data_IF_672689156413
#
_entry.id   IF_672689156413
#
_cell.length_a   1.000
_cell.length_b   1.000
_cell.length_c   1.000
_cell.angle_alpha   90.00
_cell.angle_beta   90.00
_cell.angle_gamma   90.00
#
_symmetry.space_group_name_H-M   'P 1'
#
loop_
_entity.id
_entity.type
_entity.pdbx_description
1 polymer ?
#
# COMPACT_ATOMS: atom_id res chain seq x y z
N UNK A 1 51.45 -4.51 28.30
CA UNK A 1 50.05 -4.16 27.82
C UNK A 1 49.24 -3.41 28.35
N UNK A 2 48.50 -2.12 28.19
CA UNK A 2 48.21 -1.47 28.98
C UNK A 2 46.18 -1.97 29.33
N UNK A 3 45.80 -2.56 30.23
CA UNK A 3 44.15 -2.76 29.75
C UNK A 3 42.93 -1.79 29.17
N UNK A 4 43.72 -0.48 29.41
CA UNK A 4 43.06 0.23 28.85
C UNK A 4 42.09 0.87 27.54
N UNK A 5 43.54 0.17 26.86
CA UNK A 5 42.96 0.32 25.26
C UNK A 5 42.20 -0.46 24.24
N UNK A 6 41.61 -1.70 25.47
CA UNK A 6 40.33 -3.37 25.31
C UNK A 6 39.01 -2.33 24.88
N UNK A 7 38.79 -1.82 25.88
CA UNK A 7 37.30 -1.65 26.50
C UNK A 7 37.16 0.05 25.81
N UNK A 8 37.70 0.74 25.26
CA UNK A 8 37.56 1.42 23.44
C UNK A 8 37.15 1.14 22.38
N UNK A 9 37.89 0.32 22.16
CA UNK A 9 37.60 -0.39 20.79
C UNK A 9 35.97 -1.54 20.78
N UNK A 10 35.25 -1.95 22.06
CA UNK A 10 34.62 -2.83 21.88
C UNK A 10 33.35 -1.82 22.01
N UNK A 11 33.71 -0.58 22.70
CA UNK A 11 32.25 0.62 22.65
C UNK A 11 31.82 1.06 21.42
N UNK A 12 32.82 1.13 20.40
CA UNK A 12 32.58 2.06 19.05
C UNK A 12 31.91 0.85 18.15
N UNK A 13 32.15 -0.37 18.52
CA UNK A 13 32.16 -1.24 17.39
C UNK A 13 30.14 -1.89 17.63
N UNK A 14 29.52 -1.65 18.95
CA UNK A 14 28.04 -1.59 19.08
C UNK A 14 27.46 -0.36 18.92
N UNK A 15 27.95 0.72 19.07
CA UNK A 15 27.38 1.96 18.59
C UNK A 15 26.70 2.34 17.08
N UNK A 16 28.28 1.65 15.74
CA UNK A 16 28.06 1.93 14.71
C UNK A 16 26.91 0.48 14.17
N UNK A 17 26.95 -0.53 14.87
CA UNK A 17 26.04 -1.66 14.37
C UNK A 17 24.61 -1.23 14.86
N UNK A 18 24.13 -0.60 15.93
CA UNK A 18 23.15 0.31 16.15
C UNK A 18 22.38 0.70 15.02
N UNK A 19 23.47 1.85 14.70
CA UNK A 19 23.00 2.94 13.91
C UNK A 19 22.67 2.30 12.58
N UNK A 20 23.65 1.66 11.93
CA UNK A 20 23.64 0.60 10.94
C UNK A 20 21.89 -0.16 10.66
N UNK A 21 21.28 -1.01 11.67
CA UNK A 21 20.44 -1.28 12.22
C UNK A 21 18.80 -0.11 11.94
N UNK A 22 19.45 1.21 12.15
CA UNK A 22 18.50 1.66 11.88
C UNK A 22 18.39 2.65 10.60
N UNK A 23 18.98 2.31 9.62
CA UNK A 23 19.16 2.67 8.50
C UNK A 23 19.22 1.92 7.24
N UNK A 24 19.59 0.58 7.74
CA UNK A 24 19.49 -0.70 6.92
C UNK A 24 17.95 -1.95 7.32
N UNK A 25 17.43 -1.53 8.30
CA UNK A 25 16.56 -2.58 9.17
C UNK A 25 15.24 -2.22 8.70
N UNK A 26 14.81 -0.73 7.87
CA UNK A 26 13.69 -1.04 7.49
C UNK A 26 13.14 -1.10 5.81
N UNK A 27 14.23 -1.69 5.12
CA UNK A 27 13.85 -2.35 3.81
C UNK A 27 14.02 -4.18 4.52
N UNK A 28 14.12 -4.42 5.51
CA UNK A 28 13.86 -6.57 5.65
C UNK A 28 12.80 -7.02 6.42
N UNK A 29 11.85 -6.00 6.94
CA UNK A 29 10.56 -5.86 7.25
C UNK A 29 9.55 -6.50 6.14
N UNK A 30 9.73 -6.70 4.93
CA UNK A 30 8.84 -7.26 3.91
C UNK A 30 9.21 -8.60 3.68
N UNK A 31 10.15 -8.76 4.24
CA UNK A 31 11.14 -10.26 3.68
C UNK A 31 11.01 -11.63 4.87
N UNK A 32 10.63 -10.86 6.08
CA UNK A 32 10.48 -11.92 7.05
C UNK A 32 8.90 -12.76 7.16
N UNK A 33 8.49 -11.89 6.38
CA UNK A 33 6.77 -12.65 6.76
C UNK A 33 6.65 -13.47 5.41
N UNK A 34 7.73 -14.11 4.40
CA UNK A 34 7.52 -14.96 3.46
C UNK A 34 8.06 -15.88 4.07
N UNK A 35 9.06 -15.85 4.71
CA UNK A 35 9.56 -16.83 5.40
C UNK A 35 8.94 -17.75 6.78
N UNK A 36 7.71 -17.38 7.02
CA UNK A 36 7.16 -17.56 8.43
C UNK A 36 6.08 -18.83 7.87
N UNK A 37 5.81 -18.94 6.78
CA UNK A 37 5.14 -19.57 5.96
C UNK A 37 5.71 -21.08 5.71
N UNK A 38 6.32 -22.04 6.41
CA UNK A 38 6.34 -23.19 6.32
C UNK A 38 6.28 -23.98 5.73
N UNK A 39 7.22 -23.94 4.41
CA UNK A 39 7.38 -24.61 3.28
C UNK A 39 6.45 -24.84 2.43
N UNK A 40 5.99 -23.12 2.30
CA UNK A 40 5.34 -22.76 0.86
C UNK A 40 5.32 -21.81 0.16
N UNK A 41 6.92 -22.10 -0.26
CA UNK A 41 8.01 -21.53 -1.05
C UNK A 41 7.33 -21.03 -2.60
N UNK A 42 6.51 -21.66 -3.11
CA UNK A 42 5.86 -21.58 -4.43
C UNK A 42 4.63 -21.16 -4.53
N UNK A 43 4.15 -20.76 -3.42
CA UNK A 43 2.78 -19.71 -3.23
C UNK A 43 2.97 -18.20 -2.91
N UNK A 44 4.11 -18.14 -1.54
CA UNK A 44 4.67 -16.85 -1.40
C UNK A 44 5.73 -16.39 -2.10
N UNK A 45 6.29 -16.98 -3.29
CA UNK A 45 6.81 -16.08 -4.14
C UNK A 45 6.19 -15.66 -5.24
N UNK A 46 4.81 -16.19 -5.79
CA UNK A 46 4.08 -15.21 -6.67
C UNK A 46 3.40 -14.32 -6.54
N UNK A 47 2.80 -14.14 -5.10
CA UNK A 47 2.86 -12.81 -4.53
C UNK A 47 3.21 -11.21 -5.03
N UNK A 48 4.91 -11.96 -4.23
CA UNK A 48 5.62 -10.79 -4.13
C UNK A 48 6.45 -10.61 -4.60
N UNK A 49 6.70 -11.56 -5.82
CA UNK A 49 7.82 -11.48 -7.16
C UNK A 49 6.45 -10.50 -8.54
N UNK A 50 5.36 -10.36 -8.17
CA UNK A 50 4.35 -9.74 -9.43
C UNK A 50 4.20 -8.39 -8.91
N UNK A 51 4.27 -7.67 -7.47
CA UNK A 51 3.78 -6.59 -7.43
C UNK A 51 4.64 -5.19 -7.40
N UNK A 52 6.32 -5.60 -8.05
CA UNK A 52 6.96 -4.72 -8.58
C UNK A 52 6.93 -4.37 -9.91
N UNK A 53 6.99 -5.31 -10.75
CA UNK A 53 6.93 -5.48 -12.22
C UNK A 53 5.93 -5.03 -13.19
N UNK A 54 4.81 -5.71 -12.46
CA UNK A 54 2.93 -5.48 -13.60
C UNK A 54 2.68 -4.48 -13.03
N UNK A 55 3.06 -2.89 -12.38
CA UNK A 55 2.05 -2.35 -12.02
C UNK A 55 1.10 -1.96 -13.06
N UNK A 56 -0.31 -2.23 -12.63
CA UNK A 56 -1.67 -2.25 -13.74
C UNK A 56 -1.23 -0.98 -14.64
N UNK A 57 -1.65 -0.71 -15.99
CA UNK A 57 -1.11 -0.03 -16.66
C UNK A 57 -1.70 1.55 -16.57
N UNK A 58 -3.09 1.61 -15.70
CA UNK A 58 -3.22 2.80 -15.65
C UNK A 58 -3.28 3.34 -13.80
N UNK A 59 -2.41 2.68 -13.50
CA UNK A 59 -2.96 2.79 -11.16
C UNK A 59 -2.44 4.03 -10.61
N UNK A 60 -1.78 4.61 -11.52
CA UNK A 60 -1.39 6.49 -11.28
C UNK A 60 -1.48 7.15 -12.47
N UNK A 61 -2.62 7.93 -12.09
CA UNK A 61 -3.26 9.18 -12.90
C UNK A 61 -3.10 10.04 -12.25
N UNK A 62 -2.88 10.62 -11.17
CA UNK A 62 -2.66 11.41 -10.30
C UNK A 62 -4.12 12.10 -10.20
N UNK A 63 -5.06 11.61 -10.49
CA UNK A 63 -6.38 11.89 -9.74
C UNK A 63 -6.68 12.20 -8.79
N UNK A 64 -7.61 12.93 -8.30
CA UNK A 64 -8.33 12.87 -7.22
C UNK A 64 -9.94 12.34 -7.61
N UNK A 65 -10.12 10.82 -6.41
CA UNK A 65 -11.39 10.78 -6.91
C UNK A 65 -12.36 11.79 -5.74
N UNK A 66 -13.54 11.61 -5.89
CA UNK A 66 -14.63 12.27 -5.24
C UNK A 66 -15.69 11.22 -5.05
N UNK A 67 -16.33 11.15 -3.40
CA UNK A 67 -17.91 10.60 -3.94
C UNK A 67 -18.11 11.13 -2.56
N UNK A 68 -19.81 10.43 -2.39
CA UNK A 68 -20.41 10.14 -1.01
C UNK A 68 -20.02 8.73 -0.09
N UNK A 69 -19.76 8.57 1.00
CA UNK A 69 -19.94 7.21 1.48
C UNK A 69 -20.47 7.26 2.62
N UNK A 70 -21.73 6.40 2.60
CA UNK A 70 -22.50 6.72 4.65
C UNK A 70 -22.74 7.56 4.28
N UNK A 71 -23.17 9.06 3.97
CA UNK A 71 -23.64 9.91 3.67
C UNK A 71 -22.28 11.60 4.17
N UNK A 72 -20.89 10.82 4.25
CA UNK A 72 -19.44 11.48 4.70
C UNK A 72 -19.12 11.29 3.20
N UNK A 73 -18.52 13.14 2.68
CA UNK A 73 -17.93 13.27 1.86
C UNK A 73 -16.23 12.55 2.04
N UNK A 74 -16.23 11.97 0.68
CA UNK A 74 -14.94 11.31 0.52
C UNK A 74 -14.22 11.69 -0.60
N UNK A 75 -12.80 12.22 -0.31
CA UNK A 75 -11.36 12.18 -1.33
C UNK A 75 -10.45 11.19 -1.51
N UNK A 76 -10.08 10.88 -2.47
CA UNK A 76 -9.05 9.79 -2.60
C UNK A 76 -7.76 10.32 -3.44
N UNK A 77 -6.50 10.59 -3.22
CA UNK A 77 -5.90 10.59 -4.02
C UNK A 77 -4.75 9.56 -4.09
N UNK A 78 -4.42 8.85 -5.28
CA UNK A 78 -2.88 7.97 -5.07
C UNK A 78 -1.80 9.19 -5.34
N UNK A 79 -0.54 8.76 -4.29
CA UNK A 79 0.84 9.38 -4.48
C UNK A 79 1.63 8.73 -4.03
N UNK A 80 2.77 9.54 -4.56
CA UNK A 80 4.64 8.87 -4.23
C UNK A 80 4.02 7.33 -5.61
N UNK A 81 4.20 7.94 -6.55
CA UNK A 81 3.91 6.68 -7.87
C UNK A 81 3.47 5.33 -7.34
N UNK A 82 2.35 5.92 -6.75
CA UNK A 82 1.20 4.57 -6.86
C UNK A 82 1.52 3.62 -5.35
N UNK A 83 2.45 4.23 -4.40
CA UNK A 83 2.62 3.71 -2.94
C UNK A 83 2.50 3.97 -1.54
N UNK A 84 1.72 5.31 -2.02
CA UNK A 84 1.15 5.92 -0.64
C UNK A 84 -0.36 6.51 -1.13
N UNK A 85 -1.26 6.68 -0.19
CA UNK A 85 -2.27 7.44 -0.57
C UNK A 85 -2.82 8.28 0.44
N UNK A 86 -3.56 9.93 -0.18
CA UNK A 86 -3.95 10.48 0.76
C UNK A 86 -5.46 10.57 0.50
N UNK A 87 -6.60 10.33 1.74
CA UNK A 87 -7.98 10.15 1.81
C UNK A 87 -8.61 11.35 3.00
N UNK A 88 -9.35 11.61 2.25
CA UNK A 88 -10.44 12.92 3.10
C UNK A 88 -11.59 12.18 3.37
N UNK A 89 -11.86 12.00 4.78
CA UNK A 89 -13.58 12.03 5.25
C UNK A 89 -14.28 13.46 5.82
N UNK A 90 -15.16 13.30 5.64
CA UNK A 90 -15.50 15.16 6.09
C UNK A 90 -14.39 16.13 6.17
N UNK A 91 -13.28 16.40 5.53
CA UNK A 91 -12.71 17.13 5.33
C UNK A 91 -11.19 16.62 6.77
N UNK A 92 -11.51 15.44 7.21
CA UNK A 92 -10.27 14.78 8.19
C UNK A 92 -9.16 14.21 7.14
N UNK A 93 -7.98 14.20 7.13
CA UNK A 93 -7.23 13.69 5.88
C UNK A 93 -6.48 12.66 6.64
N UNK A 94 -6.15 12.06 5.91
CA UNK A 94 -5.59 10.54 6.47
C UNK A 94 -4.44 10.06 5.62
N UNK A 95 -2.90 10.59 5.74
CA UNK A 95 -2.59 9.44 4.92
C UNK A 95 -1.58 8.05 5.08
N UNK A 96 -1.47 7.76 4.24
CA UNK A 96 -0.46 6.06 4.57
C UNK A 96 -0.23 5.58 3.17
N UNK A 97 -0.08 3.81 3.27
CA UNK A 97 0.90 3.14 2.58
C UNK A 97 -0.53 2.51 1.91
N UNK A 98 -0.22 2.27 0.35
CA UNK A 98 -1.16 1.57 -0.54
C UNK A 98 -0.07 0.55 -1.14
N UNK A 99 -0.92 -0.78 -1.07
CA UNK A 99 -0.43 -1.82 -2.68
C UNK A 99 -1.57 -1.61 -3.82
N UNK A 100 -1.22 -1.65 -4.79
CA UNK A 100 -2.08 -2.02 -6.47
C UNK A 100 -1.78 -3.57 -6.52
N UNK A 101 -2.72 -3.91 -6.50
CA UNK A 101 -2.91 -5.37 -7.32
C UNK A 101 -3.61 -5.36 -8.63
N UNK A 102 -3.26 -6.40 -9.49
CA UNK A 102 -4.06 -6.64 -10.99
C UNK A 102 -4.93 -7.58 -10.91
N UNK A 103 -6.13 -6.68 -10.72
CA UNK A 103 -7.25 -8.19 -11.09
C UNK A 103 -8.45 -8.10 -9.65
N UNK A 104 -9.44 -8.68 -10.60
CA UNK A 104 -10.38 -8.36 -9.68
C UNK A 104 -11.52 -9.19 -10.09
N UNK A 105 -12.07 -10.25 -9.39
CA UNK A 105 -12.96 -11.26 -9.71
C UNK A 105 -12.27 -12.20 -11.18
N UNK A 106 -13.45 -11.68 -12.08
CA UNK A 106 -12.91 -12.53 -13.52
C UNK A 106 -12.34 -11.67 -14.30
N UNK A 107 -12.32 -10.26 -14.05
CA UNK A 107 -11.60 -8.90 -14.28
C UNK A 107 -10.25 -8.70 -14.33
N UNK A 108 -9.32 -9.70 -15.05
CA UNK A 108 -8.11 -9.45 -14.75
C UNK A 108 -7.22 -8.17 -15.15
N UNK A 109 -7.77 -7.00 -16.31
CA UNK A 109 -7.81 -5.50 -16.36
C UNK A 109 -8.06 -4.39 -15.29
N UNK A 110 -8.82 -4.71 -13.99
CA UNK A 110 -9.07 -3.96 -13.00
C UNK A 110 -7.65 -3.80 -12.41
N UNK A 111 -7.68 -2.42 -11.66
CA UNK A 111 -6.74 -2.58 -10.31
C UNK A 111 -7.27 -2.48 -9.58
N UNK A 112 -7.25 -2.76 -8.23
CA UNK A 112 -6.99 -3.38 -6.98
C UNK A 112 -6.39 -2.38 -5.55
N UNK A 113 -6.92 -0.93 -5.44
CA UNK A 113 -5.99 -0.72 -4.72
C UNK A 113 -6.30 -0.69 -3.23
N UNK A 114 -5.66 -1.39 -2.52
CA UNK A 114 -5.25 -1.78 -1.19
C UNK A 114 -4.53 -0.64 -0.10
N UNK A 115 -5.77 -0.03 0.68
CA UNK A 115 -5.50 1.24 1.23
C UNK A 115 -4.79 0.37 3.21
N UNK A 116 -3.67 0.46 3.75
CA UNK A 116 -3.05 0.46 4.73
C UNK A 116 -2.77 -1.06 4.76
N UNK A 117 -2.04 -1.62 2.96
CA UNK A 117 -2.18 -2.96 3.02
C UNK A 117 -0.61 -3.50 4.36
N UNK A 118 0.06 -3.05 5.29
CA UNK A 118 0.59 -3.98 5.77
C UNK A 118 -0.01 -3.69 7.30
N UNK A 119 -1.29 -3.45 7.17
CA UNK A 119 -2.13 -3.65 8.73
C UNK A 119 -3.17 -5.20 8.40
N UNK A 120 -3.66 -5.58 9.34
CA UNK A 120 -4.58 -6.92 9.55
C UNK A 120 -5.48 -6.20 8.25
N UNK A 121 -5.79 -7.59 7.61
CA UNK A 121 -6.82 -7.39 6.56
C UNK A 121 -8.35 -6.51 6.72
N UNK A 122 -8.83 -6.91 8.29
CA UNK A 122 -9.74 -5.90 9.00
C UNK A 122 -10.03 -4.66 8.60
N UNK A 123 -8.30 -3.83 8.80
CA UNK A 123 -7.94 -2.53 8.95
C UNK A 123 -7.84 -1.82 7.65
N UNK A 124 -8.10 -2.51 6.37
CA UNK A 124 -7.74 -2.41 4.98
C UNK A 124 -8.71 -2.10 4.33
N UNK A 125 -8.66 -0.98 3.36
CA UNK A 125 -9.76 -0.05 2.43
C UNK A 125 -9.46 -0.87 1.19
N UNK A 126 -10.31 -1.30 0.78
CA UNK A 126 -10.26 -1.92 -0.47
C UNK A 126 -10.54 -0.96 -1.83
N UNK A 127 -10.27 -0.29 -2.66
CA UNK A 127 -11.43 0.11 -3.91
C UNK A 127 -10.49 -0.08 -5.23
N UNK A 128 -11.31 -0.37 -5.80
CA UNK A 128 -11.50 -1.39 -7.35
C UNK A 128 -11.49 0.07 -8.43
N UNK A 129 -10.78 -0.12 -9.14
CA UNK A 129 -11.02 0.65 -10.43
C UNK A 129 -10.72 -0.12 -11.74
N UNK A 130 -12.37 -0.13 -12.34
CA UNK A 130 -13.00 -1.17 -13.27
C UNK A 130 -12.25 -0.99 -14.22
N UNK A 131 -12.16 -1.88 -15.36
CA UNK A 131 -11.32 -1.98 -16.66
C UNK A 131 -12.51 -1.41 -17.95
N UNK A 132 -13.92 -1.19 -17.26
CA UNK A 132 -15.02 -1.06 -17.89
C UNK A 132 -14.98 0.20 -17.78
N UNK A 133 -14.66 0.93 -16.79
CA UNK A 133 -14.73 2.66 -16.15
C UNK A 133 -13.87 2.97 -15.33
N UNK A 134 -12.74 3.64 -16.40
CA UNK A 134 -11.21 4.14 -15.51
C UNK A 134 -11.49 5.36 -14.89
N UNK A 135 -13.27 6.12 -14.38
CA UNK A 135 -12.93 7.42 -14.20
C UNK A 135 -13.49 6.99 -12.62
N UNK A 136 -13.77 5.31 -11.98
CA UNK A 136 -14.74 5.62 -10.98
C UNK A 136 -13.67 4.26 -10.19
N UNK A 137 -13.64 4.60 -8.97
CA UNK A 137 -13.40 3.62 -8.34
C UNK A 137 -14.64 3.20 -7.03
N UNK A 138 -14.61 1.54 -7.16
CA UNK A 138 -15.81 0.91 -6.39
C UNK A 138 -15.02 0.39 -5.07
N UNK A 139 -15.86 0.52 -3.69
CA UNK A 139 -15.15 0.02 -2.45
C UNK A 139 -15.42 -1.46 -2.75
N UNK A 140 -14.34 -1.91 -2.09
CA UNK A 140 -14.81 -3.77 -2.02
C UNK A 140 -15.39 -4.11 -0.54
N UNK A 141 -16.40 -4.85 -0.18
CA UNK A 141 -17.02 -4.49 1.56
C UNK A 141 -15.96 -6.25 1.99
N UNK A 142 -16.28 -5.56 3.11
CA UNK A 142 -15.68 -6.93 4.45
C UNK A 142 -16.05 -8.14 3.60
N UNK A 143 -16.62 -8.71 2.93
CA UNK A 143 -17.69 -10.11 2.21
C UNK A 143 -16.55 -10.01 0.69
N UNK A 144 -15.97 -9.19 0.66
CA UNK A 144 -15.08 -9.18 -1.19
C UNK A 144 -16.14 -8.74 -1.76
N UNK A 145 -17.23 -8.02 -1.96
CA UNK A 145 -17.79 -7.90 -3.11
C UNK A 145 -17.79 -6.18 -2.97
N UNK A 146 -18.55 -6.20 -4.63
CA UNK A 146 -18.38 -5.01 -4.77
C UNK A 146 -19.30 -3.72 -4.28
N UNK A 147 -19.36 -2.92 -3.37
CA UNK A 147 -20.52 -1.87 -2.91
C UNK A 147 -20.82 -1.07 -3.61
N UNK A 148 -21.89 -0.64 -4.43
CA UNK A 148 -22.19 -0.15 -5.55
C UNK A 148 -22.42 1.26 -4.98
N UNK A 149 -22.90 1.27 -3.82
CA UNK A 149 -23.38 2.37 -2.99
C UNK A 149 -22.63 3.20 -3.02
N UNK A 150 -21.06 3.11 -2.24
CA UNK A 150 -19.97 3.65 -2.25
C UNK A 150 -18.99 3.94 -3.44
N UNK A 151 -19.43 4.56 -3.87
CA UNK A 151 -18.62 4.93 -5.32
C UNK A 151 -17.78 6.36 -5.33
N UNK A 152 -16.16 6.27 -5.73
CA UNK A 152 -15.79 7.48 -6.35
C UNK A 152 -15.36 7.84 -7.41
N UNK A 153 -15.40 8.75 -8.22
CA UNK A 153 -15.66 9.50 -9.00
C UNK A 153 -14.18 10.41 -9.78
N UNK A 154 -13.38 10.07 -10.33
CA UNK A 154 -12.07 11.31 -10.74
C UNK A 154 -12.78 12.50 -10.82
N UNK A 155 -11.99 13.45 -10.47
CA UNK A 155 -12.53 15.28 -10.98
C UNK A 155 -11.16 15.76 -11.79
N UNK A 156 -11.09 15.63 -13.07
CA UNK A 156 -9.79 16.30 -13.69
C UNK A 156 -9.43 17.32 -13.15
N UNK A 157 -7.98 17.15 -12.68
CA UNK A 157 -7.06 18.56 -12.32
C UNK A 157 -7.73 19.83 -12.70
N UNK A 158 -7.75 20.07 -14.41
CA UNK A 158 -8.14 20.73 -14.66
C UNK A 158 -8.85 21.95 -15.05
N UNK A 159 -9.92 22.16 -13.82
CA UNK A 159 -10.89 23.07 -13.35
C UNK A 159 -10.16 23.69 -12.28
N UNK A 160 -9.62 24.60 -12.34
CA UNK A 160 -8.88 25.53 -11.68
C UNK A 160 -8.65 26.75 -12.69
#
# INVERSE_FOLDING_TARGET
MSKKSITALLGIGLVSIGLLYQFWGREFIAQDRCLDAGGAYQQATQSCDHSMDDIAYDAFDGVIYHGVVDGKSVSLEIIGHGDGYRMSVDGQVTLGELNTERGFEQDENTSLFILNWRQPEIEQIKWVKLSSDHQRLVLVDKDGKLDTAATLVATDATSN
#
